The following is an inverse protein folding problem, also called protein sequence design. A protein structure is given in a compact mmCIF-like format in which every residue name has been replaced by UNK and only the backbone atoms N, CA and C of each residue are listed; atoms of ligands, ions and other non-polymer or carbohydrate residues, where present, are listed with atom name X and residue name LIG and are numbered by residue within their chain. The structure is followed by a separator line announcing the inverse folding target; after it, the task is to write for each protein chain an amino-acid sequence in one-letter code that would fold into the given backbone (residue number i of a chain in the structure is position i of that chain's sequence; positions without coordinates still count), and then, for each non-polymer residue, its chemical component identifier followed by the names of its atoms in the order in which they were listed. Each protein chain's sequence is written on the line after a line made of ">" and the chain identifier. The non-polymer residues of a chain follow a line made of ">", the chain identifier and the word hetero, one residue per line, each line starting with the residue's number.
data_IF_625088885709
#
_entry.id   IF_625088885709
#
_cell.length_a   1.000
_cell.length_b   1.000
_cell.length_c   1.000
_cell.angle_alpha   90.00
_cell.angle_beta   90.00
_cell.angle_gamma   90.00
#
_symmetry.space_group_name_H-M   'P 1'
#
loop_
_entity.id
_entity.type
_entity.pdbx_description
1 polymer ?
#
# COMPACT_ATOMS: atom_id res chain seq x y z
N UNK A 1 0.29 -6.71 -8.43
CA UNK A 1 0.23 -6.86 -7.07
C UNK A 1 1.76 -6.53 -6.91
N UNK A 2 2.74 -7.22 -7.64
CA UNK A 2 3.74 -7.26 -7.90
C UNK A 2 4.86 -7.12 -9.00
N UNK A 3 4.35 -5.86 -9.49
CA UNK A 3 5.05 -5.06 -10.41
C UNK A 3 6.36 -4.05 -10.39
N UNK A 4 6.26 -3.63 -9.05
CA UNK A 4 7.24 -2.44 -8.74
C UNK A 4 7.66 -1.61 -9.42
N UNK A 5 8.35 -1.19 -9.82
CA UNK A 5 9.68 -0.07 -10.51
C UNK A 5 8.66 0.13 -11.91
N UNK A 6 8.10 -1.17 -12.45
CA UNK A 6 8.12 -1.32 -13.97
C UNK A 6 6.14 -0.51 -14.20
N UNK A 7 5.63 -0.32 -13.05
CA UNK A 7 4.27 0.48 -12.51
C UNK A 7 5.10 1.86 -13.40
N UNK A 8 5.91 2.70 -12.59
CA UNK A 8 6.32 4.06 -13.13
C UNK A 8 6.67 4.05 -14.05
N UNK A 9 6.35 3.60 -15.05
CA UNK A 9 6.59 3.88 -16.76
C UNK A 9 4.99 4.27 -16.99
N UNK A 10 4.61 3.61 -16.23
CA UNK A 10 2.73 3.76 -16.78
C UNK A 10 1.89 4.45 -15.59
N UNK A 11 2.58 6.01 -15.05
CA UNK A 11 2.43 6.20 -14.01
C UNK A 11 0.88 7.08 -13.97
N UNK A 12 0.78 8.07 -14.99
CA UNK A 12 -0.46 8.62 -15.25
C UNK A 12 -1.60 7.81 -15.79
N UNK A 13 -1.01 6.68 -16.99
CA UNK A 13 -2.26 5.65 -17.07
C UNK A 13 -3.11 5.23 -15.65
N UNK A 14 -2.15 4.69 -14.84
CA UNK A 14 -2.48 3.48 -13.90
C UNK A 14 -3.55 4.84 -13.02
N UNK A 15 -3.09 5.80 -12.43
CA UNK A 15 -3.67 7.07 -12.06
C UNK A 15 -4.89 6.86 -12.64
N UNK A 16 -5.15 7.34 -13.96
CA UNK A 16 -6.29 7.58 -14.89
C UNK A 16 -7.24 6.79 -15.06
N UNK A 17 -6.69 5.29 -14.71
CA UNK A 17 -7.54 4.49 -14.32
C UNK A 17 -8.51 3.46 -13.32
N UNK A 18 -7.24 4.15 -12.09
CA UNK A 18 -8.01 3.87 -10.76
C UNK A 18 -8.91 4.90 -10.43
N UNK A 19 -8.87 6.54 -11.05
CA UNK A 19 -9.90 7.46 -11.25
C UNK A 19 -10.69 6.70 -12.21
N UNK A 20 -11.23 6.34 -13.05
CA UNK A 20 -11.74 5.97 -13.85
C UNK A 20 -13.00 5.04 -13.25
N UNK A 21 -12.49 4.24 -12.64
CA UNK A 21 -13.01 2.90 -12.03
C UNK A 21 -13.70 3.39 -10.82
N UNK A 22 -12.99 4.76 -9.96
CA UNK A 22 -13.98 5.08 -8.69
C UNK A 22 -14.84 5.91 -9.25
N UNK A 23 -14.58 6.73 -10.05
CA UNK A 23 -16.08 7.76 -10.48
C UNK A 23 -17.47 6.43 -11.06
N UNK A 24 -17.10 5.49 -11.51
CA UNK A 24 -18.17 4.54 -12.03
C UNK A 24 -19.16 4.01 -10.59
N UNK A 25 -19.82 5.13 -9.87
CA UNK A 25 -20.98 4.81 -8.68
C UNK A 25 -21.87 3.82 -8.94
N UNK A 26 -22.50 3.86 -10.30
CA UNK A 26 -23.67 2.88 -10.65
C UNK A 26 -22.99 1.45 -10.49
N UNK A 27 -21.64 1.71 -11.07
CA UNK A 27 -21.24 -0.06 -10.87
C UNK A 27 -20.18 -0.76 -10.57
N UNK A 28 -21.11 -1.52 -9.46
CA UNK A 28 -20.62 -1.81 -7.86
C UNK A 28 -19.39 -2.88 -8.31
N UNK A 29 -18.92 -3.50 -9.36
CA UNK A 29 -18.02 -4.81 -9.59
C UNK A 29 -17.09 -3.66 -9.74
N UNK A 30 -16.67 -2.72 -10.83
CA UNK A 30 -16.18 -1.51 -11.39
C UNK A 30 -15.55 -0.77 -10.60
N UNK A 31 -16.10 -0.04 -9.27
CA UNK A 31 -16.18 0.40 -8.14
C UNK A 31 -15.22 -0.07 -7.25
N UNK A 32 -15.32 -1.56 -7.29
CA UNK A 32 -14.69 -2.42 -6.77
C UNK A 32 -13.45 -2.71 -6.87
N UNK A 33 -13.24 -3.04 -8.27
CA UNK A 33 -11.92 -3.14 -8.67
C UNK A 33 -11.09 -2.23 -8.90
N UNK A 34 -11.44 -1.18 -8.91
CA UNK A 34 -10.76 0.39 -8.56
C UNK A 34 -10.18 0.14 -6.92
N UNK A 35 -11.31 -0.06 -6.02
CA UNK A 35 -10.55 0.07 -4.85
C UNK A 35 -9.46 -1.42 -4.71
N UNK A 36 -9.55 -2.37 -5.31
CA UNK A 36 -8.47 -3.60 -5.33
C UNK A 36 -7.25 -2.82 -6.42
N UNK A 37 -7.51 -2.10 -7.16
CA UNK A 37 -6.36 -1.98 -8.19
C UNK A 37 -5.41 -0.62 -7.46
N UNK A 38 -6.30 0.27 -6.43
CA UNK A 38 -5.49 1.29 -5.93
C UNK A 38 -5.01 0.21 -4.63
N UNK A 39 -5.48 -0.45 -4.07
CA UNK A 39 -4.77 -0.64 -2.96
C UNK A 39 -3.24 -1.96 -3.29
N UNK A 40 -3.71 -2.25 -4.39
CA UNK A 40 -2.37 -2.91 -5.16
C UNK A 40 -1.57 -2.75 -5.81
N UNK A 41 -1.65 -1.42 -6.49
CA UNK A 41 -0.92 -0.14 -6.68
C UNK A 41 0.15 -0.14 -5.69
N UNK A 42 -0.58 0.82 -4.30
CA UNK A 42 0.13 0.89 -3.07
C UNK A 42 0.99 0.10 -2.52
N UNK A 43 -0.01 -1.48 -2.74
CA UNK A 43 1.12 -2.57 -1.91
C UNK A 43 2.65 -2.88 -2.48
N UNK A 44 2.53 -2.51 -3.98
CA UNK A 44 3.45 -2.77 -5.16
C UNK A 44 4.32 -1.82 -4.92
N UNK A 45 4.16 -0.32 -4.35
CA UNK A 45 5.01 0.79 -4.22
C UNK A 45 5.87 0.44 -2.76
N UNK A 46 5.21 0.20 -1.73
CA UNK A 46 5.03 0.34 -0.67
C UNK A 46 5.73 -0.91 0.30
N UNK A 47 5.49 -2.00 0.11
CA UNK A 47 6.10 -3.22 0.38
C UNK A 47 7.05 -4.01 -0.39
N UNK A 48 8.18 -4.33 0.62
CA UNK A 48 9.28 -5.39 0.22
C UNK A 48 8.67 -6.57 0.03
N UNK A 49 9.26 -7.22 -1.27
CA UNK A 49 8.72 -8.77 -1.58
C UNK A 49 9.73 -9.27 -2.26
N UNK A 50 9.58 -10.51 -2.17
CA UNK A 50 10.59 -11.48 -2.79
C UNK A 50 10.02 -11.26 -4.97
N UNK A 51 11.03 -11.04 -5.51
CA UNK A 51 10.82 -10.77 -6.93
C UNK A 51 10.62 -12.46 -7.91
N UNK A 52 11.64 -12.74 -7.06
CA UNK A 52 11.67 -14.32 -7.52
C UNK A 52 11.36 -15.35 -7.02
N UNK A 53 10.44 -16.09 -6.74
CA UNK A 53 10.13 -17.43 -6.07
C UNK A 53 10.83 -18.93 -7.29
N UNK A 54 11.66 -18.58 -7.92
CA UNK A 54 12.28 -19.60 -8.38
C UNK A 54 12.28 -21.12 -7.53
N UNK A 55 11.78 -22.40 -8.23
CA UNK A 55 11.77 -22.98 -7.48
C UNK A 55 12.90 -23.89 -7.78
N UNK A 56 13.75 -23.52 -8.71
CA UNK A 56 15.25 -24.14 -8.57
C UNK A 56 16.05 -22.89 -8.78
N UNK A 57 16.93 -22.74 -7.38
CA UNK A 57 18.03 -21.15 -7.08
C UNK A 57 19.57 -22.23 -8.31
N UNK A 58 19.13 -23.26 -8.39
CA UNK A 58 20.62 -23.43 -9.18
C UNK A 58 20.56 -23.55 -10.91
N UNK A 59 19.54 -22.66 -11.25
CA UNK A 59 18.99 -23.01 -12.82
C UNK A 59 19.86 -22.68 -14.07
N UNK A 60 21.17 -22.21 -13.57
CA UNK A 60 22.27 -22.17 -14.40
C UNK A 60 23.19 -23.83 -14.61
N UNK A 61 22.87 -24.72 -13.31
CA UNK A 61 23.27 -26.03 -13.52
C UNK A 61 22.61 -27.18 -14.33
N UNK A 62 22.72 -27.50 -15.54
CA UNK A 62 21.97 -28.05 -15.95
C UNK A 62 21.48 -29.47 -15.62
N UNK A 63 22.34 -30.33 -14.76
CA UNK A 63 22.38 -31.40 -13.58
C UNK A 63 21.91 -31.86 -12.26
N UNK A 64 21.13 -30.43 -11.97
CA UNK A 64 21.15 -29.91 -10.18
C UNK A 64 19.42 -30.00 -10.04
N UNK A 65 18.60 -31.06 -10.79
CA UNK A 65 17.27 -31.33 -10.61
C UNK A 65 16.77 -31.55 -9.16
N UNK A 66 16.16 -31.25 -8.49
CA UNK A 66 15.74 -31.79 -7.00
C UNK A 66 16.26 -31.84 -5.63
N UNK A 67 17.68 -30.62 -5.80
CA UNK A 67 18.81 -30.20 -4.76
C UNK A 67 18.18 -29.25 -4.23
N UNK A 68 18.27 -29.54 -2.54
CA UNK A 68 17.63 -29.14 -1.32
C UNK A 68 18.17 -27.40 -1.50
N UNK A 69 17.49 -26.54 -1.46
CA UNK A 69 17.73 -25.09 -0.91
C UNK A 69 18.87 -24.69 -0.36
N UNK A 70 19.86 -24.18 -0.34
CA UNK A 70 21.07 -24.01 0.79
C UNK A 70 21.02 -22.53 1.53
N UNK A 71 21.11 -22.00 2.43
CA UNK A 71 21.01 -20.86 2.82
C UNK A 71 22.08 -19.59 2.39
N UNK A 72 22.86 -20.16 2.29
CA UNK A 72 24.35 -19.69 2.30
C UNK A 72 24.14 -18.81 0.66
N UNK A 73 23.80 -19.85 -0.23
CA UNK A 73 24.12 -19.48 -2.10
C UNK A 73 23.26 -19.27 -2.61
N UNK A 74 22.13 -19.89 -2.14
CA UNK A 74 20.28 -19.38 -2.74
C UNK A 74 20.38 -17.82 -2.32
N UNK A 75 20.45 -17.37 -3.78
CA UNK A 75 20.46 -15.72 -3.96
C UNK A 75 18.94 -15.68 -3.68
N UNK A 76 18.26 -14.67 -2.88
CA UNK A 76 16.68 -14.45 -2.69
C UNK A 76 16.89 -12.99 -3.65
N UNK A 77 16.18 -12.72 -4.74
CA UNK A 77 16.01 -11.14 -4.93
C UNK A 77 14.81 -10.43 -4.57
N UNK A 78 14.74 -9.78 -3.85
CA UNK A 78 14.25 -9.05 -2.97
C UNK A 78 13.94 -7.47 -3.75
N UNK A 79 12.10 -7.33 -4.00
CA UNK A 79 11.84 -6.19 -3.95
C UNK A 79 12.08 -5.38 -2.76
N UNK A 80 12.93 -4.09 -2.91
CA UNK A 80 12.26 -2.89 -1.92
C UNK A 80 12.38 -1.60 -2.15
N UNK A 81 11.08 -0.85 -2.15
CA UNK A 81 10.69 0.54 -2.89
C UNK A 81 11.64 1.47 -3.04
N UNK A 82 11.71 1.89 -3.58
CA UNK A 82 12.86 3.27 -3.61
C UNK A 82 11.92 4.90 -3.36
N UNK A 83 12.57 5.66 -3.59
CA UNK A 83 12.30 7.14 -3.72
C UNK A 83 10.74 7.57 -4.00
N UNK A 84 11.24 7.10 -5.55
CA UNK A 84 10.44 7.69 -6.66
C UNK A 84 9.13 6.66 -6.34
N UNK A 85 8.90 5.35 -5.95
CA UNK A 85 7.69 4.42 -5.93
C UNK A 85 7.07 4.63 -4.68
N UNK A 86 7.56 5.51 -3.37
CA UNK A 86 7.27 6.09 -2.19
C UNK A 86 6.85 7.86 -2.83
N UNK A 87 7.52 8.34 -3.51
CA UNK A 87 6.82 9.75 -4.36
C UNK A 87 5.56 9.23 -5.23
N UNK A 88 5.46 8.24 -5.74
CA UNK A 88 4.29 7.90 -6.59
C UNK A 88 3.10 7.63 -5.33
N UNK A 89 3.28 6.64 -4.86
CA UNK A 89 2.54 6.21 -3.67
C UNK A 89 1.75 7.31 -2.90
N UNK A 90 2.64 8.19 -2.79
CA UNK A 90 2.18 9.77 -2.37
C UNK A 90 1.67 10.74 -3.31
N UNK A 91 1.79 10.57 -4.70
CA UNK A 91 0.73 11.52 -5.23
C UNK A 91 -0.53 10.81 -5.57
N UNK A 92 -0.45 9.20 -5.65
CA UNK A 92 -1.95 8.44 -6.09
C UNK A 92 -2.68 8.61 -4.13
N UNK A 93 -2.21 9.10 -3.34
CA UNK A 93 -2.84 9.41 -1.69
C UNK A 93 -3.71 10.46 -2.08
N UNK A 94 -3.08 11.35 -2.63
CA UNK A 94 -3.54 13.29 -2.65
C UNK A 94 -4.40 13.39 -3.98
N UNK A 95 -4.12 12.28 -5.30
CA UNK A 95 -5.18 12.51 -5.58
C UNK A 95 -6.11 12.13 -5.98
N UNK A 96 -5.98 10.99 -4.83
CA UNK A 96 -7.35 10.04 -5.08
C UNK A 96 -7.94 9.97 -3.12
N UNK A 97 -7.02 9.73 -2.41
CA UNK A 97 -7.75 9.37 -1.23
C UNK A 97 -7.73 11.07 -0.31
N UNK A 98 -7.31 12.09 -0.67
CA UNK A 98 -7.06 13.12 0.28
C UNK A 98 -8.44 14.58 -0.41
N UNK A 99 -8.61 14.03 -2.09
CA UNK A 99 -9.17 15.08 -2.39
C UNK A 99 -10.69 14.13 -2.44
N UNK A 100 -10.72 12.90 -1.67
CA UNK A 100 -12.58 12.29 -1.61
C UNK A 100 -12.29 12.92 -0.04
N UNK A 101 -11.40 12.57 1.01
CA UNK A 101 -11.68 13.20 2.55
C UNK A 101 -12.37 14.96 2.40
N UNK A 102 -11.69 15.55 1.04
CA UNK A 102 -11.91 17.07 1.43
C UNK A 102 -13.54 17.40 1.31
N UNK A 103 -13.68 16.68 -0.37
CA UNK A 103 -14.83 16.57 -0.33
C UNK A 103 -15.93 15.92 0.64
N UNK A 104 -15.98 15.33 1.45
CA UNK A 104 -16.53 14.87 2.33
C UNK A 104 -16.61 15.62 3.54
N UNK A 105 -15.65 16.83 3.99
CA UNK A 105 -15.18 17.60 4.87
C UNK A 105 -16.12 18.41 4.72
N UNK A 106 -15.96 19.11 3.30
CA UNK A 106 -16.99 20.61 2.41
C UNK A 106 -18.30 19.75 3.22
N UNK A 107 -19.28 18.75 3.26
CA UNK A 107 -20.40 18.66 3.45
C UNK A 107 -20.74 18.44 4.73
N UNK A 108 -20.16 18.00 5.59
CA UNK A 108 -20.07 18.27 6.88
C UNK A 108 -20.88 19.81 7.99
N UNK A 109 -20.10 20.64 7.77
CA UNK A 109 -20.81 21.78 7.98
C UNK A 109 -22.27 22.44 7.35
N UNK A 110 -22.37 21.86 6.60
CA UNK A 110 -24.04 21.59 5.68
C UNK A 110 -25.09 20.61 7.01
N UNK A 111 -24.72 19.58 7.34
CA UNK A 111 -25.54 19.15 7.93
C UNK A 111 -25.55 19.78 9.52
N UNK A 112 -24.48 20.41 10.48
CA UNK A 112 -24.30 20.49 11.56
C UNK A 112 -25.41 21.99 11.65
N UNK A 113 -25.33 22.79 10.24
CA UNK A 113 -25.95 24.33 10.27
C UNK A 113 -27.73 24.18 10.74
N UNK A 114 -28.00 22.80 11.08
CA UNK A 114 -29.98 22.87 11.40
C UNK A 114 -30.58 23.52 10.29
N UNK A 115 -30.48 24.07 9.53
CA UNK A 115 -31.22 24.86 8.73
C UNK A 115 -31.70 24.28 7.22
N UNK A 116 -31.08 23.01 6.62
CA UNK A 116 -31.88 21.97 5.78
C UNK A 116 -31.31 20.59 6.36
N UNK A 117 -31.86 19.58 6.80
CA UNK A 117 -31.36 18.32 6.94
C UNK A 117 -31.28 17.43 5.45
N UNK A 118 -29.68 18.16 4.86
CA UNK A 118 -29.74 17.66 3.45
C UNK A 118 -29.65 16.32 3.67
N UNK A 119 -30.00 15.32 2.88
CA UNK A 119 -30.28 14.14 3.27
C UNK A 119 -28.30 13.70 3.07
N UNK A 120 -28.15 12.62 4.14
CA UNK A 120 -26.82 12.54 4.32
C UNK A 120 -26.33 11.48 3.30
N UNK A 121 -26.01 11.73 2.03
CA UNK A 121 -25.71 10.23 1.12
C UNK A 121 -24.68 9.74 2.11
N UNK A 122 -25.06 8.55 2.27
CA UNK A 122 -24.88 7.36 2.99
C UNK A 122 -23.89 6.78 2.64
N UNK A 123 -24.64 6.69 1.17
CA UNK A 123 -23.62 5.96 0.17
C UNK A 123 -22.19 6.37 -0.18
N UNK A 124 -22.33 8.21 -0.82
CA UNK A 124 -21.00 8.63 -0.65
C UNK A 124 -20.15 8.54 0.44
N UNK A 125 -20.20 8.52 1.70
CA UNK A 125 -19.74 8.20 2.46
C UNK A 125 -18.65 6.75 2.45
N UNK A 126 -20.06 6.34 2.78
CA UNK A 126 -19.56 4.71 2.06
C UNK A 126 -18.69 4.22 1.43
N UNK A 127 -18.72 5.17 -0.04
CA UNK A 127 -17.65 4.61 -0.46
C UNK A 127 -16.44 5.74 -0.57
N UNK A 128 -16.56 6.47 0.26
CA UNK A 128 -15.45 7.31 0.46
C UNK A 128 -14.22 6.29 1.51
N UNK A 129 -15.22 6.03 2.60
CA UNK A 129 -14.26 5.10 3.92
C UNK A 129 -14.19 3.96 2.92
N UNK A 130 -14.48 2.77 1.89
CA UNK A 130 -14.48 2.16 1.36
C UNK A 130 -12.65 2.77 0.26
N UNK A 131 -12.53 3.34 -0.16
CA UNK A 131 -11.61 4.08 -0.65
C UNK A 131 -10.15 4.66 0.68
N UNK A 132 -10.63 5.31 0.96
CA UNK A 132 -9.77 4.82 2.61
C UNK A 132 -9.19 3.92 3.44
N UNK A 133 -10.13 2.84 3.18
CA UNK A 133 -9.46 1.36 3.81
C UNK A 133 -8.61 0.40 2.79
N UNK A 134 -9.20 0.60 1.74
CA UNK A 134 -8.51 0.15 0.70
C UNK A 134 -6.98 0.64 0.65
N UNK A 135 -6.88 2.45 0.54
CA UNK A 135 -5.64 2.75 0.67
C UNK A 135 -4.81 2.74 1.76
N UNK A 136 -5.51 2.75 3.20
CA UNK A 136 -4.64 2.53 4.25
C UNK A 136 -3.62 0.97 4.09
N UNK A 137 -4.61 -0.24 3.74
CA UNK A 137 -4.03 -1.16 3.63
C UNK A 137 -2.84 -1.46 2.45
N UNK A 138 -2.97 -0.62 1.58
CA UNK A 138 -2.10 -0.77 0.46
C UNK A 138 -0.89 -0.19 0.76
N UNK A 139 -0.70 1.01 1.87
CA UNK A 139 0.32 1.63 2.00
C UNK A 139 0.84 1.76 3.27
N UNK A 140 0.36 0.97 4.61
CA UNK A 140 0.51 0.28 6.28
C UNK A 140 1.75 0.41 6.21
N UNK A 141 2.82 -0.19 5.54
CA UNK A 141 4.21 -0.38 5.35
C UNK A 141 4.96 0.56 5.81
N UNK A 142 4.28 1.76 5.52
CA UNK A 142 4.75 3.15 5.44
C UNK A 142 4.88 4.03 5.80
N UNK A 143 3.22 3.82 6.03
CA UNK A 143 2.79 5.30 6.60
C UNK A 143 2.90 4.87 8.72
N UNK A 144 3.02 3.47 8.72
CA UNK A 144 3.07 2.98 10.50
C UNK A 144 4.90 3.01 10.73
N UNK A 145 6.17 3.03 9.31
CA UNK A 145 7.29 2.83 9.64
C UNK A 145 7.64 4.20 10.48
N UNK A 146 7.23 5.02 10.90
CA UNK A 146 7.37 6.30 11.53
C UNK A 146 8.26 5.67 13.05
N UNK A 147 9.43 5.64 12.58
CA UNK A 147 10.48 5.15 14.43
C UNK A 147 9.99 6.71 14.66
N UNK A 148 9.29 6.74 16.10
CA UNK A 148 8.86 7.88 16.89
C UNK A 148 10.48 7.61 17.22
N UNK A 149 11.06 8.81 17.37
CA UNK A 149 12.42 8.65 18.24
C UNK A 149 12.15 8.83 19.56
N UNK A 150 11.91 8.04 20.37
CA UNK A 150 11.25 7.60 21.51
C UNK A 150 12.70 7.20 22.82
N UNK A 151 13.43 8.48 22.85
CA UNK A 151 14.66 8.73 23.76
C UNK A 151 13.96 7.82 25.10
N UNK A 152 13.36 7.35 25.00
CA UNK A 152 12.91 6.47 26.53
C UNK A 152 13.13 5.34 26.39
N UNK A 153 13.82 4.41 27.22
CA UNK A 153 13.22 2.98 26.92
C UNK A 153 12.76 2.37 28.05
N UNK A 154 11.22 2.95 27.58
CA UNK A 154 10.48 2.41 28.44
C UNK A 154 9.03 1.84 27.03
N UNK A 155 9.48 1.95 26.35
CA UNK A 155 8.56 1.74 25.05
C UNK A 155 8.73 0.52 24.45
N UNK A 156 9.69 -0.46 25.14
CA UNK A 156 9.46 -1.92 24.35
C UNK A 156 8.40 -3.06 24.88
N UNK A 157 7.57 -2.28 26.09
CA UNK A 157 6.73 -3.04 26.63
C UNK A 157 5.24 -2.92 25.24
N UNK A 158 5.11 -1.51 24.48
CA UNK A 158 4.07 -1.27 23.67
C UNK A 158 4.09 -1.51 22.03
N UNK A 159 5.35 -2.50 21.87
CA UNK A 159 5.61 -3.43 20.28
C UNK A 159 5.17 -4.41 20.09
N UNK A 160 4.78 -4.94 18.83
CA UNK A 160 4.16 -6.41 18.79
C UNK A 160 5.13 -6.87 18.36
N UNK A 161 5.95 -8.26 18.69
CA UNK A 161 6.82 -9.05 18.29
C UNK A 161 7.41 -8.91 17.13
N UNK A 162 6.62 -8.82 16.05
CA UNK A 162 7.17 -8.89 14.84
C UNK A 162 8.10 -7.41 14.33
N UNK A 163 7.17 -6.26 14.84
CA UNK A 163 8.45 -5.01 15.00
C UNK A 163 9.51 -4.82 15.97
N UNK A 164 9.60 -6.00 17.22
CA UNK A 164 11.14 -6.24 17.96
C UNK A 164 11.64 -6.80 16.64
N UNK A 165 11.70 -8.07 16.27
CA UNK A 165 12.44 -9.03 15.81
C UNK A 165 12.91 -7.99 14.43
N UNK A 166 12.07 -7.18 13.39
CA UNK A 166 12.69 -6.70 12.30
C UNK A 166 13.78 -5.39 13.08
N UNK A 167 13.76 -4.87 14.07
CA UNK A 167 14.66 -4.26 14.99
C UNK A 167 15.91 -4.69 15.15
N UNK A 168 16.01 -6.11 15.57
CA UNK A 168 17.31 -6.85 15.78
C UNK A 168 17.51 -7.14 14.24
N UNK A 169 16.90 -7.60 13.23
CA UNK A 169 17.59 -7.73 12.16
C UNK A 169 18.12 -6.79 11.44
N UNK A 170 17.87 -5.13 11.48
CA UNK A 170 18.08 -4.37 11.24
C UNK A 170 19.79 -3.87 12.12
N UNK A 171 19.70 -4.34 13.30
CA UNK A 171 21.04 -4.09 14.37
C UNK A 171 21.88 -5.22 14.06
N UNK A 172 21.68 -6.19 13.36
CA UNK A 172 22.79 -7.27 13.52
C UNK A 172 23.22 -7.23 12.04
N UNK A 173 22.65 -6.75 10.82
CA UNK A 173 23.40 -6.40 9.93
C UNK A 173 23.91 -4.88 9.73
N UNK A 174 23.86 -4.13 10.80
CA UNK A 174 24.93 -2.75 10.53
C UNK A 174 26.19 -3.73 11.17
#
# INVERSE_FOLDING_TARGET
>A
RRAGKSVLDYRDEVITAIIYALSKYDDRHLFKAGCKLLRHTLSSQCESYPISSDSCPHFYDEHDWGTSAHLHSDTVSWHVPCGDQIDFAVEILDKILFQKMQELSMDLPKVLNGKQREKIDINKWRRCFKILHYSLRGCCGVLLDEVIETKDSKMLEEYDPNEIATWHLIQAAS
#
